data_IF_400987801863
#
_entry.id   IF_400987801863
#
_cell.length_a   1.000
_cell.length_b   1.000
_cell.length_c   1.000
_cell.angle_alpha   90.00
_cell.angle_beta   90.00
_cell.angle_gamma   90.00
#
_symmetry.space_group_name_H-M   'P 1'
#
loop_
_entity.id
_entity.type
_entity.pdbx_description
1 polymer ?
#
# COMPACT_ATOMS: atom_id res chain seq x y z
N UNK A 1 -3.40 -2.69 3.28
CA UNK A 1 -4.41 -1.21 3.37
C UNK A 1 -3.93 -0.46 2.22
N UNK A 2 -4.75 -0.10 1.28
CA UNK A 2 -3.86 0.90 -0.37
C UNK A 2 -5.22 2.22 -0.06
N UNK A 3 -4.71 3.07 0.48
CA UNK A 3 -5.31 4.52 0.79
C UNK A 3 -4.97 5.17 -0.55
N UNK A 4 -6.16 6.23 -1.17
CA UNK A 4 -5.72 6.78 -2.14
C UNK A 4 -7.23 7.28 -2.81
N UNK A 5 -7.31 8.38 -3.68
CA UNK A 5 -8.12 8.64 -3.93
C UNK A 5 -8.38 7.63 -5.74
N UNK A 6 -9.23 7.01 -6.12
CA UNK A 6 -9.41 6.06 -7.34
C UNK A 6 -9.23 7.17 -8.47
N UNK A 7 -7.85 6.97 -9.28
CA UNK A 7 -7.55 7.22 -10.14
C UNK A 7 -6.13 6.10 -10.36
N UNK A 8 -5.99 6.31 -11.88
CA UNK A 8 -5.25 5.51 -12.54
C UNK A 8 -3.79 5.43 -12.26
N UNK A 9 -3.06 6.53 -12.13
CA UNK A 9 -1.77 6.86 -11.57
C UNK A 9 -1.59 6.22 -10.38
N UNK A 10 -2.92 6.44 -9.68
CA UNK A 10 -2.46 5.74 -7.87
C UNK A 10 -2.12 4.07 -8.05
N UNK A 11 -2.64 3.64 -9.36
CA UNK A 11 -2.20 1.98 -9.50
C UNK A 11 -2.75 0.88 -8.63
N UNK A 12 -4.14 1.70 -8.54
CA UNK A 12 -5.32 0.20 -8.00
C UNK A 12 -5.30 -0.82 -8.82
N UNK A 13 -5.22 -0.77 -10.25
CA UNK A 13 -5.28 -2.02 -11.10
C UNK A 13 -3.78 -2.20 -11.10
N UNK A 14 -2.51 -2.03 -10.90
CA UNK A 14 -1.28 -2.78 -10.56
C UNK A 14 -1.75 -3.44 -8.84
N UNK A 15 -2.10 -2.46 -7.97
CA UNK A 15 -2.10 -3.35 -6.87
C UNK A 15 -2.83 -4.46 -7.24
N UNK A 16 -4.05 -4.98 -7.73
CA UNK A 16 -4.87 -6.15 -7.96
C UNK A 16 -4.35 -6.72 -8.29
N UNK A 17 -3.43 -6.66 -9.44
CA UNK A 17 -2.95 -7.45 -10.21
C UNK A 17 -1.73 -8.53 -9.32
N UNK A 18 -0.76 -7.32 -8.30
CA UNK A 18 -0.14 -7.96 -7.71
C UNK A 18 -0.96 -8.57 -6.37
N UNK A 19 -1.91 -7.93 -6.05
CA UNK A 19 -2.41 -9.51 -5.14
C UNK A 19 -3.02 -10.61 -5.80
N UNK A 20 -3.32 -10.55 -6.95
CA UNK A 20 -3.64 -11.94 -7.86
C UNK A 20 -2.66 -12.71 -7.86
N UNK A 21 -1.04 -12.21 -7.65
CA UNK A 21 0.13 -13.01 -7.87
C UNK A 21 0.21 -13.86 -6.47
N UNK A 22 -0.01 -12.70 -5.51
CA UNK A 22 0.22 -13.13 -3.85
C UNK A 22 -0.39 -14.36 -4.15
N UNK A 23 -2.40 -14.39 -4.01
CA UNK A 23 -2.91 -15.23 -4.03
C UNK A 23 -2.60 -16.77 -4.58
N UNK A 24 -1.60 -16.82 -5.94
CA UNK A 24 -1.21 -17.92 -6.62
C UNK A 24 -0.22 -18.26 -5.91
N UNK A 25 0.14 -18.02 -4.98
CA UNK A 25 1.87 -17.90 -4.33
C UNK A 25 1.25 -18.80 -2.95
N UNK A 26 0.53 -17.81 -1.91
CA UNK A 26 0.28 -18.12 -0.63
C UNK A 26 -1.16 -18.75 -0.31
N UNK A 27 -2.05 -18.95 -1.30
CA UNK A 27 -3.60 -18.82 -1.41
C UNK A 27 -4.41 -17.46 -0.93
N UNK A 28 -5.95 -17.81 -1.36
CA UNK A 28 -6.91 -16.87 -1.73
C UNK A 28 -6.92 -16.67 -0.08
N UNK A 29 -7.17 -17.24 0.99
CA UNK A 29 -7.63 -16.78 2.11
C UNK A 29 -6.39 -15.88 2.45
N UNK A 30 -5.23 -16.02 2.64
CA UNK A 30 -4.19 -15.56 3.78
C UNK A 30 -4.11 -14.03 4.31
N UNK A 31 -4.84 -13.48 3.54
CA UNK A 31 -5.14 -11.93 3.96
C UNK A 31 -6.04 -11.15 3.35
N UNK A 32 -6.61 -10.08 3.95
CA UNK A 32 -7.68 -9.27 3.31
C UNK A 32 -6.85 -8.07 2.60
N UNK A 33 -7.15 -7.69 1.30
CA UNK A 33 -7.11 -6.31 0.52
C UNK A 33 -8.06 -5.26 0.75
N UNK A 34 -7.87 -4.36 1.01
CA UNK A 34 -8.50 -2.94 1.25
C UNK A 34 -7.94 -1.76 0.20
N UNK A 35 -8.84 -1.52 -0.28
CA UNK A 35 -8.75 0.09 -1.25
C UNK A 35 -9.63 0.71 -0.53
N UNK A 36 -9.12 2.29 -0.26
CA UNK A 36 -9.67 3.19 0.99
C UNK A 36 -9.79 4.33 0.13
N UNK A 37 -10.58 4.69 -0.37
CA UNK A 37 -11.10 6.39 -1.16
C UNK A 37 -12.00 6.07 -2.19
N UNK A 38 -12.22 7.63 -2.39
CA UNK A 38 -13.81 7.23 -3.67
C UNK A 38 -13.38 7.61 -4.94
N UNK A 39 -13.87 7.31 -5.94
CA UNK A 39 -13.72 7.62 -7.72
C UNK A 39 -13.88 9.16 -7.89
N UNK A 40 -14.66 10.19 -6.80
CA UNK A 40 -14.29 11.73 -7.03
C UNK A 40 -15.21 11.53 -8.23
N UNK A 41 -16.32 11.26 -8.94
CA UNK A 41 -17.09 11.26 -10.02
C UNK A 41 -16.43 10.68 -11.46
N UNK A 42 -15.37 9.60 -10.75
CA UNK A 42 -14.51 8.74 -12.04
C UNK A 42 -15.16 7.14 -11.62
N UNK A 43 -16.60 7.14 -11.71
CA UNK A 43 -17.41 5.81 -11.55
C UNK A 43 -17.02 4.38 -12.64
N UNK A 44 -16.71 4.74 -13.74
CA UNK A 44 -15.76 4.21 -15.10
C UNK A 44 -15.02 3.18 -14.39
N UNK A 45 -13.76 4.47 -13.44
CA UNK A 45 -12.73 3.61 -13.18
C UNK A 45 -13.04 2.52 -12.06
N UNK A 46 -13.85 2.96 -11.00
CA UNK A 46 -14.20 2.21 -9.64
C UNK A 46 -14.85 0.94 -10.45
N UNK A 47 -15.94 0.96 -11.58
CA UNK A 47 -16.53 -0.29 -12.14
C UNK A 47 -15.29 -1.25 -12.86
N UNK A 48 -13.99 -0.97 -13.24
CA UNK A 48 -13.04 -1.15 -13.78
C UNK A 48 -12.33 -1.88 -12.72
N UNK A 49 -12.29 -1.67 -11.92
CA UNK A 49 -11.77 -1.98 -10.66
C UNK A 49 -12.61 -3.24 -9.84
N UNK A 50 -13.82 -2.92 -10.10
CA UNK A 50 -14.39 -3.80 -9.33
C UNK A 50 -14.39 -5.26 -10.19
N UNK A 51 -14.73 -5.39 -11.58
CA UNK A 51 -14.53 -6.11 -12.94
C UNK A 51 -13.18 -7.09 -12.97
N UNK A 52 -11.90 -6.37 -12.55
CA UNK A 52 -10.79 -6.94 -12.43
C UNK A 52 -10.91 -7.92 -10.92
N UNK A 53 -11.62 -7.34 -9.84
CA UNK A 53 -11.75 -7.86 -8.80
C UNK A 53 -12.50 -9.75 -8.88
N UNK A 54 -13.46 -9.62 -9.79
CA UNK A 54 -14.46 -10.29 -10.63
C UNK A 54 -13.74 -11.49 -11.08
N UNK A 55 -13.14 -10.75 -11.95
CA UNK A 55 -12.01 -11.54 -13.18
C UNK A 55 -11.27 -12.56 -12.12
N UNK A 56 -10.12 -11.87 -11.39
CA UNK A 56 -9.43 -12.42 -10.52
C UNK A 56 -10.49 -13.65 -9.20
N UNK A 57 -11.55 -13.34 -9.08
CA UNK A 57 -12.02 -14.49 -8.00
C UNK A 57 -11.03 -13.76 -6.66
N UNK A 58 -11.41 -12.11 -6.06
CA UNK A 58 -11.26 -11.94 -4.90
C UNK A 58 -11.83 -11.07 -4.83
N UNK A 59 -13.62 -11.33 -5.41
CA UNK A 59 -14.31 -10.09 -4.82
C UNK A 59 -14.83 -10.47 -2.91
N UNK A 60 -14.47 -11.47 -2.53
CA UNK A 60 -14.45 -11.60 -0.96
C UNK A 60 -13.35 -11.54 -0.63
N UNK A 61 -12.44 -11.28 -0.65
CA UNK A 61 -11.21 -10.71 -0.41
C UNK A 61 -10.79 -9.35 -0.51
N UNK A 62 -11.19 -8.75 -1.76
CA UNK A 62 -10.85 -7.36 -1.64
C UNK A 62 -12.27 -6.69 -1.34
N UNK A 63 -11.88 -5.50 -0.63
CA UNK A 63 -12.87 -4.50 -0.45
C UNK A 63 -12.37 -3.13 -0.67
N UNK A 64 -13.51 -2.34 -1.20
CA UNK A 64 -13.35 -1.22 -1.45
C UNK A 64 -14.36 -0.43 -0.86
N UNK A 65 -13.62 0.88 0.06
CA UNK A 65 -13.77 1.39 1.12
C UNK A 65 -13.93 3.50 0.75
N UNK A 66 -15.45 3.75 0.62
CA UNK A 66 -14.94 4.74 -0.43
C UNK A 66 -14.33 5.70 0.41
N UNK A 67 -14.79 6.06 1.76
CA UNK A 67 -14.27 7.09 2.31
C UNK A 67 -13.85 6.55 4.48
N UNK A 68 -13.16 7.18 5.25
CA UNK A 68 -12.83 7.18 6.51
C UNK A 68 -12.48 8.56 6.75
N UNK A 69 -13.02 8.45 7.82
CA UNK A 69 -12.82 9.83 8.60
C UNK A 69 -11.93 9.83 9.59
N UNK A 70 -11.32 8.29 10.24
CA UNK A 70 -10.34 8.21 10.85
C UNK A 70 -9.36 7.49 10.59
N UNK A 71 -8.49 8.17 9.45
CA UNK A 71 -7.23 7.32 8.69
C UNK A 71 -6.31 6.82 9.95
N UNK A 72 -6.05 7.56 10.76
CA UNK A 72 -4.97 7.10 12.12
C UNK A 72 -6.11 5.85 12.52
N UNK A 73 -7.09 5.50 12.25
CA UNK A 73 -7.28 3.74 12.81
C UNK A 73 -7.51 3.13 11.49
N UNK A 74 -7.58 3.65 10.77
CA UNK A 74 -7.52 2.61 9.20
C UNK A 74 -6.27 2.28 9.52
N UNK A 75 -4.83 3.40 9.50
CA UNK A 75 -3.91 2.64 9.22
C UNK A 75 -3.78 1.85 10.33
N UNK A 76 -3.91 1.84 11.83
CA UNK A 76 -3.55 1.10 13.14
C UNK A 76 -3.79 -0.04 12.75
N UNK A 77 -5.41 -0.54 12.41
CA UNK A 77 -5.72 -1.83 12.21
C UNK A 77 -5.06 -2.56 10.73
N UNK A 78 -4.50 -1.97 10.13
CA UNK A 78 -3.83 -2.52 9.02
C UNK A 78 -2.18 -2.83 9.21
N UNK A 79 -1.73 -4.28 8.32
CA UNK A 79 -0.41 -5.23 8.93
C UNK A 79 0.24 -4.11 7.86
N UNK A 80 -0.07 -4.06 6.77
CA UNK A 80 0.70 -3.46 5.58
C UNK A 80 -0.17 -2.61 4.87
N UNK A 81 0.62 -1.25 4.44
CA UNK A 81 -0.04 0.19 3.80
C UNK A 81 0.76 0.50 2.61
N UNK A 82 0.16 0.38 1.71
CA UNK A 82 0.48 0.45 -0.02
C UNK A 82 0.41 1.28 -0.35
N UNK A 83 1.10 2.13 -1.26
CA UNK A 83 1.19 3.50 -1.90
C UNK A 83 1.90 2.59 -3.33
N UNK A 84 1.42 2.46 -4.68
CA UNK A 84 1.41 1.70 -5.29
C UNK A 84 1.60 2.89 -6.98
N UNK A 85 1.53 3.89 -6.59
CA UNK A 85 1.68 4.97 -7.61
C UNK A 85 2.86 4.67 -8.80
N UNK A 86 1.86 4.95 -10.21
CA UNK A 86 2.64 4.58 -11.55
C UNK A 86 3.39 5.81 -11.76
N UNK A 87 2.85 6.77 -11.32
CA UNK A 87 3.39 8.80 -11.71
C UNK A 87 4.07 8.83 -10.54
N UNK A 88 5.05 9.62 -10.53
CA UNK A 88 5.82 10.55 -9.22
C UNK A 88 4.86 11.66 -8.25
N UNK A 89 5.03 11.04 -7.40
CA UNK A 89 4.10 11.54 -6.46
C UNK A 89 4.92 12.82 -5.60
N UNK A 90 4.77 14.12 -5.62
CA UNK A 90 5.52 14.94 -4.84
C UNK A 90 6.08 14.91 -3.41
N UNK A 91 5.23 14.26 -2.80
CA UNK A 91 6.07 14.12 -1.50
C UNK A 91 5.66 12.49 -0.37
N UNK A 92 4.50 12.26 -1.41
CA UNK A 92 4.20 10.73 -0.74
C UNK A 92 3.84 10.74 0.54
N UNK A 93 2.23 11.45 0.98
CA UNK A 93 1.92 11.46 2.22
C UNK A 93 1.58 10.08 2.42
N UNK A 94 0.65 9.21 1.64
CA UNK A 94 0.62 7.67 2.52
C UNK A 94 2.21 7.06 3.04
N UNK A 95 3.45 6.99 2.88
CA UNK A 95 4.49 6.72 3.04
C UNK A 95 4.92 7.34 4.24
N UNK A 96 4.50 8.66 4.60
CA UNK A 96 4.68 9.71 5.92
C UNK A 96 3.93 9.22 6.87
N UNK A 97 2.71 9.09 6.08
CA UNK A 97 1.24 8.20 7.47
C UNK A 97 1.93 7.62 8.01
N UNK A 98 1.94 6.39 7.16
CA UNK A 98 2.02 4.97 7.26
C UNK A 98 3.11 4.53 8.13
N UNK A 99 4.63 5.28 7.97
CA UNK A 99 5.64 5.26 8.88
C UNK A 99 5.51 5.76 10.35
N UNK A 100 4.68 6.75 10.44
CA UNK A 100 4.12 7.69 11.42
C UNK A 100 3.62 6.68 12.52
N UNK A 101 2.88 6.30 11.73
CA UNK A 101 1.76 5.11 12.62
C UNK A 101 2.42 3.37 12.70
N UNK A 102 3.85 3.48 12.61
CA UNK A 102 5.07 2.90 12.64
C UNK A 102 4.38 1.24 11.76
N UNK A 103 3.42 1.62 10.67
CA UNK A 103 3.56 0.52 10.00
C UNK A 103 4.59 0.22 8.76
N UNK A 104 4.75 -1.14 8.28
CA UNK A 104 5.28 -1.02 6.95
C UNK A 104 4.45 -0.89 5.66
N UNK A 105 5.20 0.32 5.16
CA UNK A 105 4.91 0.96 4.05
C UNK A 105 5.61 -0.09 2.90
N UNK A 106 5.06 -0.11 2.11
CA UNK A 106 5.38 -1.05 0.65
C UNK A 106 5.25 0.36 -0.38
N UNK A 107 5.90 0.77 -0.73
CA UNK A 107 5.77 1.98 -1.98
C UNK A 107 6.46 1.80 -3.32
N UNK A 108 6.07 2.05 -3.99
CA UNK A 108 6.64 2.40 -5.82
C UNK A 108 8.18 3.27 -5.48
N UNK A 109 9.10 3.18 -6.29
CA UNK A 109 10.55 3.39 -6.06
C UNK A 109 10.50 4.23 -7.01
N UNK A 110 9.17 5.42 -6.72
CA UNK A 110 9.58 7.01 -7.64
C UNK A 110 8.90 8.00 -6.91
N UNK A 111 9.56 9.17 -7.01
CA UNK A 111 9.10 10.53 -6.31
C UNK A 111 9.22 10.81 -5.07
N UNK A 112 8.25 10.90 -4.23
CA UNK A 112 8.60 10.84 -3.06
C UNK A 112 8.44 9.61 -2.10
N UNK A 113 8.13 9.18 -2.47
CA UNK A 113 8.55 7.58 -1.54
C UNK A 113 10.15 7.26 -1.80
N UNK A 114 10.97 7.87 -2.80
CA UNK A 114 12.42 7.70 -2.67
C UNK A 114 13.36 8.46 -1.59
N UNK A 115 12.90 10.13 -1.12
CA UNK A 115 13.10 10.27 0.30
C UNK A 115 12.21 9.99 1.33
N UNK A 116 11.25 9.46 1.30
CA UNK A 116 10.76 8.86 2.59
C UNK A 116 11.21 7.71 3.29
N UNK A 117 11.32 6.47 2.27
CA UNK A 117 11.56 5.43 2.58
C UNK A 117 13.18 4.86 2.51
N UNK A 118 13.86 4.64 3.30
CA UNK A 118 15.04 3.61 3.26
C UNK A 118 14.57 2.26 3.05
N UNK A 119 14.87 1.95 1.96
CA UNK A 119 14.53 0.80 1.38
C UNK A 119 15.26 -0.20 2.00
N UNK A 120 14.29 -1.61 2.47
CA UNK A 120 14.41 -2.37 3.40
C UNK A 120 14.94 -2.55 4.83
N UNK A 121 14.74 -1.06 5.33
CA UNK A 121 15.50 -0.75 6.66
C UNK A 121 13.82 -0.01 7.48
N UNK A 122 13.33 1.10 6.48
CA UNK A 122 11.84 1.73 7.13
C UNK A 122 10.66 1.56 6.33
N UNK A 123 10.74 0.77 5.16
CA UNK A 123 9.85 0.00 4.39
C UNK A 123 10.55 -0.77 3.65
N UNK A 124 9.69 -0.45 2.57
CA UNK A 124 9.79 -1.83 1.04
C UNK A 124 9.46 -0.78 -0.27
N UNK A 125 10.61 -0.93 -0.86
CA UNK A 125 10.13 -0.40 -2.10
C UNK A 125 10.30 -1.36 -3.29
N UNK A 126 9.50 -1.04 -4.09
CA UNK A 126 9.62 -1.80 -5.45
C UNK A 126 9.65 -1.34 -6.67
N UNK A 127 9.98 -1.77 -7.97
CA UNK A 127 10.01 -1.03 -9.20
C UNK A 127 8.63 -0.50 -10.01
N UNK A 128 8.26 0.71 -9.83
CA UNK A 128 7.18 1.29 -10.06
C UNK A 128 6.45 0.45 -11.63
N UNK A 129 5.18 0.15 -11.95
CA UNK A 129 4.65 -0.02 -12.96
C UNK A 129 4.86 -1.56 -13.09
N UNK A 130 5.55 -2.08 -11.66
CA UNK A 130 5.72 -3.89 -12.05
C UNK A 130 5.06 -4.64 -10.79
N UNK A 131 3.99 -5.39 -11.38
CA UNK A 131 3.41 -5.94 -10.45
C UNK A 131 3.88 -7.53 -9.79
N UNK A 132 4.79 -7.82 -10.34
CA UNK A 132 5.65 -8.85 -9.89
C UNK A 132 6.74 -8.24 -8.63
N UNK A 133 7.36 -7.13 -8.93
CA UNK A 133 7.71 -6.72 -7.74
C UNK A 133 6.65 -6.06 -6.50
N UNK A 134 5.77 -5.97 -6.57
CA UNK A 134 4.95 -5.25 -5.55
C UNK A 134 4.44 -6.42 -5.15
N UNK A 135 4.25 -7.70 -5.65
CA UNK A 135 3.59 -8.96 -5.34
C UNK A 135 4.88 -9.32 -4.53
N UNK A 136 5.99 -9.37 -4.58
CA UNK A 136 7.11 -9.93 -4.09
C UNK A 136 7.08 -9.39 -2.62
N UNK A 137 6.94 -8.20 -2.78
CA UNK A 137 7.23 -7.50 -1.07
C UNK A 137 6.10 -7.63 -0.49
N UNK A 138 4.86 -7.43 -1.15
CA UNK A 138 4.01 -8.10 -0.13
C UNK A 138 3.92 -9.44 0.43
N UNK A 139 4.74 -10.18 -0.43
CA UNK A 139 4.46 -11.65 0.29
C UNK A 139 5.78 -11.49 1.69
N UNK A 140 7.03 -10.92 1.39
CA UNK A 140 8.09 -10.52 2.25
C UNK A 140 7.13 -10.21 3.51
N UNK A 141 6.52 -8.79 3.23
CA UNK A 141 5.57 -8.16 4.20
C UNK A 141 4.53 -9.32 5.40
N UNK A 142 4.42 -10.06 4.69
CA UNK A 142 2.90 -10.73 5.26
C UNK A 142 4.11 -11.91 6.00
N UNK A 143 4.94 -12.34 5.58
CA UNK A 143 5.77 -13.50 6.28
C UNK A 143 7.10 -13.53 6.69
N UNK A 144 7.42 -12.07 7.13
CA UNK A 144 8.25 -11.23 8.13
C UNK A 144 7.52 -11.71 9.61
N UNK A 145 8.46 -11.67 10.60
CA UNK A 145 8.47 -12.27 12.18
C UNK A 145 7.85 -10.52 12.32
N UNK A 146 7.58 -11.20 13.35
CA UNK A 146 7.03 -10.39 14.31
C UNK A 146 8.06 -8.93 14.75
N UNK A 147 9.19 -9.47 15.52
CA UNK A 147 10.36 -8.73 15.70
C UNK A 147 11.08 -7.63 14.33
N UNK A 148 10.88 -8.49 13.37
CA UNK A 148 11.68 -7.67 12.40
C UNK A 148 10.52 -6.74 11.45
N UNK A 149 9.26 -7.07 11.97
CA UNK A 149 7.80 -6.28 11.74
C UNK A 149 8.15 -4.89 12.56
N UNK A 150 8.50 -4.77 13.62
CA UNK A 150 8.45 -3.81 14.71
C UNK A 150 9.94 -2.94 14.84
N UNK A 151 10.80 -3.90 14.38
CA UNK A 151 12.13 -2.73 13.96
C UNK A 151 11.91 -2.14 12.85
N UNK A 152 11.71 -2.57 11.81
CA UNK A 152 11.43 -2.18 10.69
C UNK A 152 10.17 -0.41 10.95
N UNK A 153 9.29 -1.06 11.68
CA UNK A 153 8.03 0.12 11.71
C UNK A 153 8.83 1.34 13.04
N UNK A 154 9.12 0.87 13.73
CA UNK A 154 10.08 1.86 14.77
C UNK A 154 10.88 2.44 13.44
N UNK A 155 11.96 2.15 13.01
CA UNK A 155 12.96 2.68 12.52
C UNK A 155 12.32 3.77 11.30
N UNK A 156 10.77 3.16 10.49
CA UNK A 156 10.27 4.01 9.64
C UNK A 156 9.98 5.40 10.54
N UNK A 157 8.91 5.23 11.61
CA UNK A 157 8.86 6.61 12.64
C UNK A 157 9.83 7.50 13.08
N UNK A 158 10.82 6.81 13.37
CA UNK A 158 12.28 7.65 13.54
C UNK A 158 12.38 8.08 12.18
N UNK A 159 12.70 7.77 11.57
CA UNK A 159 13.34 8.65 10.03
C UNK A 159 12.37 9.58 10.04
N UNK A 160 10.90 9.66 9.84
CA UNK A 160 9.94 10.52 9.71
C UNK A 160 9.64 11.53 10.49
N UNK A 161 10.02 11.23 11.95
CA UNK A 161 10.00 12.19 13.06
C UNK A 161 11.41 13.56 12.79
N UNK A 162 12.54 12.30 12.39
CA UNK A 162 13.97 13.21 11.91
C UNK A 162 13.71 14.15 11.13
N UNK A 163 12.84 13.87 9.84
CA UNK A 163 12.92 14.69 8.44
C UNK A 163 11.68 15.37 8.74
N UNK A 164 10.82 15.77 9.62
CA UNK A 164 9.75 16.43 8.95
C UNK A 164 9.16 17.04 10.68
N UNK A 165 9.83 16.21 11.69
CA UNK A 165 9.49 17.37 12.80
C UNK A 165 9.45 18.83 12.77
N UNK A 166 8.61 19.36 13.11
CA UNK A 166 8.48 20.85 13.18
C UNK A 166 8.85 21.47 14.39
N UNK A 167 9.30 21.91 14.92
CA UNK A 167 10.04 22.35 15.79
C UNK A 167 9.16 23.23 16.26
#
# INVERSE_FOLDING_TARGET
LMPGRLTPWKGQELFLEAVNLVNLELGYEAFYAVILGNEQGRDLYKKKLIRLTEQYRMTNQVKFIDHCKNMPLAYQISDLIISASIEPEAFGRVSVEGQSMKKIVIASNIGGSNETIINDKTGLLFESGNPKSLSKRIIQGLTMDETSLKIMGNEGRKNIIKKFNVE
#
